data_IF_709477522455
#
_entry.id   IF_709477522455
#
_cell.length_a   1.000
_cell.length_b   1.000
_cell.length_c   1.000
_cell.angle_alpha   90.00
_cell.angle_beta   90.00
_cell.angle_gamma   90.00
#
_symmetry.space_group_name_H-M   'P 1'
#
loop_
_entity.id
_entity.type
_entity.pdbx_description
1 polymer ?
#
# COMPACT_ATOMS: atom_id res chain seq x y z
N UNK A 1 49.06 31.21 30.83
CA UNK A 1 47.77 32.36 30.55
C UNK A 1 46.93 31.91 29.28
N UNK A 2 45.34 32.14 30.02
CA UNK A 2 44.57 31.76 28.77
C UNK A 2 44.02 33.29 28.75
N UNK A 3 43.52 33.39 27.46
CA UNK A 3 42.71 34.77 27.25
C UNK A 3 42.05 34.27 25.48
N UNK A 4 41.27 33.43 25.26
CA UNK A 4 39.69 34.20 25.44
C UNK A 4 39.31 34.31 24.28
N UNK A 5 37.79 33.71 23.74
CA UNK A 5 37.07 34.73 23.61
C UNK A 5 35.47 33.38 23.36
N UNK A 6 34.75 34.42 23.89
CA UNK A 6 33.08 34.01 24.03
C UNK A 6 31.95 32.95 23.07
N UNK A 7 31.42 31.82 23.16
CA UNK A 7 29.95 32.07 23.29
C UNK A 7 29.61 31.78 21.76
N UNK A 8 28.96 31.14 21.17
CA UNK A 8 27.42 31.21 20.82
C UNK A 8 27.18 29.52 20.37
N UNK A 9 25.85 29.50 21.25
CA UNK A 9 25.34 28.08 21.13
C UNK A 9 24.00 28.43 19.81
N UNK A 10 24.26 27.31 18.68
CA UNK A 10 22.64 26.92 18.57
C UNK A 10 23.00 25.73 17.52
N UNK A 11 21.97 24.54 17.87
CA UNK A 11 21.76 23.47 17.30
C UNK A 11 21.74 23.86 15.87
N UNK A 12 22.61 22.78 14.91
CA UNK A 12 22.31 22.43 14.03
C UNK A 12 21.52 20.66 14.12
N UNK A 13 20.30 21.13 13.37
CA UNK A 13 19.57 20.01 13.22
C UNK A 13 19.87 19.05 11.87
N UNK A 14 19.52 18.33 12.30
CA UNK A 14 19.29 16.76 11.29
C UNK A 14 20.50 16.51 10.02
N UNK A 15 21.69 15.89 9.58
CA UNK A 15 22.14 15.55 8.48
C UNK A 15 21.44 14.87 7.71
N UNK A 16 21.20 15.18 6.43
CA UNK A 16 20.40 14.53 5.36
C UNK A 16 21.53 13.44 5.16
N UNK A 17 21.10 12.05 5.48
CA UNK A 17 21.10 11.25 4.77
C UNK A 17 20.09 10.92 3.40
N UNK A 18 20.99 11.43 2.00
CA UNK A 18 20.54 10.79 0.58
C UNK A 18 20.26 9.38 0.71
N UNK A 19 19.27 9.08 0.67
CA UNK A 19 18.94 7.54 0.26
C UNK A 19 18.16 7.75 -0.65
N UNK A 20 19.15 7.87 -2.29
CA UNK A 20 19.09 7.85 -3.47
C UNK A 20 17.95 6.47 -4.07
N UNK A 21 16.72 7.12 -3.73
CA UNK A 21 15.42 6.13 -4.20
C UNK A 21 15.73 6.27 -5.76
N UNK A 22 16.33 4.84 -5.91
CA UNK A 22 16.33 4.65 -7.75
C UNK A 22 14.38 4.36 -8.10
N UNK A 23 14.12 5.48 -8.27
CA UNK A 23 13.00 5.82 -9.22
C UNK A 23 13.29 5.00 -10.48
N UNK A 24 13.21 3.88 -10.79
CA UNK A 24 13.05 2.97 -12.22
C UNK A 24 11.58 3.68 -12.88
N UNK A 25 11.78 4.21 -13.96
CA UNK A 25 10.81 4.66 -14.67
C UNK A 25 10.26 3.53 -15.52
N UNK A 26 9.30 3.15 -15.32
CA UNK A 26 8.23 2.68 -16.11
C UNK A 26 6.81 3.03 -15.18
N UNK A 27 5.96 3.89 -15.66
CA UNK A 27 4.53 3.88 -15.70
C UNK A 27 3.49 2.87 -14.76
N UNK A 28 4.10 2.01 -14.70
CA UNK A 28 3.29 0.70 -13.86
C UNK A 28 2.09 1.06 -13.56
N UNK A 29 0.66 0.73 -14.21
CA UNK A 29 -0.57 0.75 -13.57
C UNK A 29 -0.37 -0.61 -12.98
N UNK A 30 -0.52 -0.77 -12.06
CA UNK A 30 -1.27 -2.54 -11.08
C UNK A 30 -2.66 -2.17 -10.95
N UNK A 31 -3.27 -2.82 -10.82
CA UNK A 31 -4.96 -2.82 -11.23
C UNK A 31 -5.34 -4.46 -10.47
N UNK A 32 -5.93 -4.18 -9.10
CA UNK A 32 -6.31 -5.51 -8.57
C UNK A 32 -7.64 -5.43 -8.54
N UNK A 33 -8.35 -6.35 -8.66
CA UNK A 33 -9.78 -6.70 -8.58
C UNK A 33 -10.41 -7.09 -7.03
N UNK A 34 -11.30 -6.46 -6.02
CA UNK A 34 -11.64 -7.31 -4.92
C UNK A 34 -12.94 -8.00 -5.38
N UNK A 35 -12.80 -9.15 -5.01
CA UNK A 35 -14.19 -10.21 -4.97
C UNK A 35 -14.61 -10.36 -3.82
N UNK A 36 -16.31 -11.09 -4.21
CA UNK A 36 -16.71 -12.01 -3.09
C UNK A 36 -17.44 -13.08 -3.87
N UNK A 37 -16.54 -14.49 -3.54
CA UNK A 37 -17.35 -15.45 -4.43
C UNK A 37 -16.90 -15.00 -6.23
N UNK A 38 -17.53 -14.98 -7.14
CA UNK A 38 -17.91 -14.72 -8.39
C UNK A 38 -17.90 -12.95 -8.85
N UNK A 39 -18.25 -12.14 -7.59
CA UNK A 39 -18.93 -10.71 -8.04
C UNK A 39 -17.88 -10.08 -7.50
N UNK A 40 -17.40 -9.09 -8.54
CA UNK A 40 -16.42 -8.15 -8.45
C UNK A 40 -17.00 -7.24 -7.53
N UNK A 41 -16.42 -6.72 -6.55
CA UNK A 41 -16.77 -5.79 -5.57
C UNK A 41 -16.32 -4.49 -5.92
N UNK A 42 -14.98 -4.07 -6.01
CA UNK A 42 -14.29 -3.03 -6.19
C UNK A 42 -12.98 -3.07 -6.93
N UNK A 43 -12.43 -2.44 -7.53
CA UNK A 43 -11.00 -2.15 -7.64
C UNK A 43 -10.37 -1.35 -7.25
N UNK A 44 -9.05 -1.63 -6.75
CA UNK A 44 -7.97 -0.99 -6.58
C UNK A 44 -6.81 -0.75 -7.52
N UNK A 45 -6.42 0.25 -7.53
CA UNK A 45 -5.34 0.81 -8.92
C UNK A 45 -4.24 0.97 -8.24
N UNK A 46 -2.96 0.98 -8.60
CA UNK A 46 -1.97 1.89 -8.01
C UNK A 46 -0.94 2.73 -9.54
N UNK A 47 -1.09 3.58 -9.60
CA UNK A 47 -0.39 4.69 -10.73
C UNK A 47 -0.41 5.83 -10.08
N UNK A 48 1.38 6.29 -10.28
CA UNK A 48 1.62 7.52 -10.38
C UNK A 48 1.49 7.77 -8.90
N UNK A 49 2.43 6.61 -8.07
CA UNK A 49 2.71 6.75 -6.74
C UNK A 49 1.07 6.86 -5.74
N UNK A 50 0.30 6.80 -6.27
CA UNK A 50 -1.27 6.72 -5.64
C UNK A 50 -1.82 5.97 -5.92
N UNK A 51 -2.77 5.10 -4.71
CA UNK A 51 -3.59 4.60 -4.43
C UNK A 51 -5.07 5.37 -4.61
N UNK A 52 -5.67 4.60 -5.46
CA UNK A 52 -6.96 4.42 -5.97
C UNK A 52 -8.15 3.38 -5.88
N UNK A 53 -9.44 3.61 -5.00
CA UNK A 53 -10.23 2.69 -4.83
C UNK A 53 -11.72 3.31 -5.39
N UNK A 54 -11.97 2.11 -6.05
CA UNK A 54 -13.62 2.56 -6.23
C UNK A 54 -14.54 1.16 -6.00
N UNK A 55 -15.87 1.40 -5.86
CA UNK A 55 -16.78 0.01 -5.55
C UNK A 55 -17.02 -0.67 -7.34
N UNK A 56 -17.79 -1.39 -7.73
CA UNK A 56 -18.05 -1.39 -8.90
C UNK A 56 -19.47 -1.53 -9.17
N UNK A 57 -20.31 -1.45 -10.35
CA UNK A 57 -21.58 -1.20 -10.54
C UNK A 57 -22.48 -2.17 -9.80
N UNK A 58 -21.96 -3.26 -9.96
CA UNK A 58 -22.82 -4.38 -9.57
C UNK A 58 -22.62 -4.21 -7.62
N UNK A 59 -21.89 -3.87 -6.96
CA UNK A 59 -21.92 -3.34 -5.97
C UNK A 59 -22.67 -2.20 -5.40
N UNK A 60 -22.32 -1.37 -6.19
CA UNK A 60 -23.52 -0.17 -6.10
C UNK A 60 -24.61 -0.27 -6.06
N UNK A 61 -25.42 -1.28 -7.11
CA UNK A 61 -26.65 -1.41 -7.29
C UNK A 61 -27.27 -3.00 -6.37
N UNK A 62 -26.23 -3.04 -5.27
CA UNK A 62 -26.82 -4.17 -4.42
C UNK A 62 -27.24 -3.58 -3.20
N UNK A 63 -28.38 -4.22 -2.27
CA UNK A 63 -28.28 -3.61 -1.19
C UNK A 63 -28.10 -5.11 0.15
N UNK A 64 -27.66 -5.66 -0.22
CA UNK A 64 -27.33 -7.39 0.33
C UNK A 64 -25.98 -6.73 1.39
N UNK A 65 -25.03 -6.09 0.92
CA UNK A 65 -23.80 -6.07 1.35
C UNK A 65 -23.55 -4.56 1.36
N UNK A 66 -23.19 -4.35 3.08
CA UNK A 66 -22.74 -3.25 3.31
C UNK A 66 -21.51 -2.72 2.59
N UNK A 67 -21.78 -1.25 2.67
CA UNK A 67 -20.18 -0.96 2.44
C UNK A 67 -19.12 -0.90 3.51
N UNK A 68 -17.95 -1.20 3.09
CA UNK A 68 -16.49 -1.39 3.66
C UNK A 68 -15.65 -0.50 4.83
N UNK A 69 -15.64 -0.06 5.74
CA UNK A 69 -15.92 0.70 6.43
C UNK A 69 -14.62 1.56 6.32
N UNK A 70 -13.48 1.75 5.87
CA UNK A 70 -12.86 2.66 5.64
C UNK A 70 -13.52 3.87 4.13
N UNK A 71 -14.55 2.64 3.04
CA UNK A 71 -14.93 3.25 2.01
C UNK A 71 -16.34 3.27 1.94
N UNK A 72 -16.93 4.23 3.38
CA UNK A 72 -18.83 4.73 3.43
C UNK A 72 -19.68 4.86 2.53
N UNK A 73 -19.09 5.51 1.17
CA UNK A 73 -19.52 6.22 0.44
C UNK A 73 -19.68 5.25 -0.72
N UNK A 74 -20.61 4.29 -1.34
CA UNK A 74 -20.69 3.56 -2.31
C UNK A 74 -20.51 4.40 -3.53
N UNK A 75 -20.58 5.59 -4.13
CA UNK A 75 -20.12 6.38 -5.18
C UNK A 75 -18.92 7.45 -5.21
N UNK A 76 -18.25 7.24 -4.24
CA UNK A 76 -17.22 7.76 -4.04
C UNK A 76 -15.75 6.87 -4.34
N UNK A 77 -14.86 8.18 -5.32
CA UNK A 77 -13.25 7.22 -5.51
C UNK A 77 -12.81 7.99 -4.48
N UNK A 78 -11.80 6.86 -3.55
CA UNK A 78 -11.07 7.08 -3.29
C UNK A 78 -9.47 7.00 -3.35
N UNK A 79 -8.56 7.90 -2.91
CA UNK A 79 -7.43 8.14 -3.04
C UNK A 79 -6.00 8.47 -2.49
N UNK A 80 -5.16 7.95 -1.85
CA UNK A 80 -4.64 7.92 -1.06
C UNK A 80 -2.59 8.21 -1.59
N UNK A 81 -1.90 8.24 -0.83
CA UNK A 81 -0.03 7.69 -1.10
C UNK A 81 -0.19 6.62 0.00
N UNK A 82 -0.87 5.79 0.79
CA UNK A 82 -0.57 5.10 1.60
C UNK A 82 -1.88 4.08 1.77
N UNK A 83 -1.58 2.38 1.38
CA UNK A 83 -2.03 1.49 1.46
C UNK A 83 -2.95 1.39 2.62
N UNK A 84 -4.86 1.52 2.47
CA UNK A 84 -5.37 1.64 3.40
C UNK A 84 -5.27 -0.07 4.04
N UNK A 85 -5.26 0.19 5.36
CA UNK A 85 -5.48 -0.79 6.48
C UNK A 85 -6.58 -2.09 5.74
N UNK A 86 -7.60 -1.93 5.26
CA UNK A 86 -8.11 -3.09 4.41
C UNK A 86 -7.98 -3.58 3.62
N UNK A 87 -6.54 -3.49 2.73
CA UNK A 87 -6.03 -3.98 1.97
C UNK A 87 -4.49 -4.20 2.62
N UNK A 88 -4.19 -3.63 3.37
CA UNK A 88 -2.53 -3.94 3.66
C UNK A 88 -2.54 -4.60 5.01
N UNK A 89 -3.22 -5.41 5.47
CA UNK A 89 -3.46 -6.24 6.47
C UNK A 89 -3.45 -8.08 5.66
N UNK A 90 -3.72 -7.86 4.57
CA UNK A 90 -2.88 -9.18 3.50
C UNK A 90 -1.91 -9.74 3.67
N UNK A 91 -0.69 -8.56 3.82
CA UNK A 91 0.13 -8.31 3.65
C UNK A 91 0.97 -8.91 4.79
N UNK A 92 1.69 -10.03 5.06
CA UNK A 92 2.36 -10.47 6.25
C UNK A 92 3.28 -9.98 6.81
N UNK A 93 3.85 -9.85 8.10
CA UNK A 93 4.50 -9.56 8.58
C UNK A 93 6.18 -9.92 8.66
N UNK A 94 6.76 -8.47 8.04
CA UNK A 94 8.82 -9.13 7.88
C UNK A 94 8.77 -10.38 9.44
N UNK A 95 8.11 -10.60 10.15
CA UNK A 95 8.55 -11.97 10.82
C UNK A 95 8.59 -13.12 10.49
N UNK A 96 7.01 -13.05 9.84
CA UNK A 96 7.05 -14.30 9.05
C UNK A 96 7.70 -15.33 8.14
N UNK A 97 8.53 -16.38 8.60
CA UNK A 97 9.11 -17.10 7.68
C UNK A 97 9.10 -16.63 5.90
N UNK A 98 8.00 -17.04 5.52
CA UNK A 98 7.87 -16.78 4.36
C UNK A 98 8.10 -15.35 3.56
N UNK A 99 7.39 -14.13 4.41
CA UNK A 99 8.15 -12.86 4.35
C UNK A 99 9.75 -13.00 4.06
N UNK A 100 10.51 -13.15 5.09
CA UNK A 100 11.71 -12.90 4.84
C UNK A 100 12.29 -13.99 3.93
N UNK A 101 12.13 -14.89 3.43
CA UNK A 101 12.87 -15.62 2.33
C UNK A 101 12.31 -14.97 1.03
N UNK A 102 10.90 -14.43 1.24
CA UNK A 102 10.56 -13.60 -0.64
C UNK A 102 11.85 -12.63 -0.66
N UNK A 103 11.85 -11.24 0.90
CA UNK A 103 12.77 -10.67 0.55
C UNK A 103 14.37 -10.94 0.48
N UNK A 104 14.51 -12.02 0.97
CA UNK A 104 16.52 -12.22 0.38
C UNK A 104 16.48 -12.76 -0.82
N UNK A 105 15.25 -13.30 -1.01
CA UNK A 105 15.10 -13.67 -2.98
C UNK A 105 15.13 -12.30 -3.47
N UNK A 106 14.93 -11.02 -3.25
CA UNK A 106 14.14 -10.14 -4.04
C UNK A 106 14.52 -8.79 -3.75
N UNK A 107 15.90 -9.12 -2.84
CA UNK A 107 16.52 -8.01 -1.89
C UNK A 107 16.82 -6.63 -3.23
N UNK A 108 16.70 -5.39 -2.67
CA UNK A 108 16.32 -3.90 -3.26
C UNK A 108 15.39 -4.03 -4.39
N UNK A 109 14.30 -4.43 -4.48
CA UNK A 109 13.46 -4.20 -5.40
C UNK A 109 11.87 -4.34 -4.83
N UNK A 110 11.71 -5.20 -3.90
CA UNK A 110 10.34 -5.09 -3.23
C UNK A 110 9.70 -3.88 -2.69
N UNK A 111 8.63 -3.32 -3.45
CA UNK A 111 7.66 -1.73 -2.98
C UNK A 111 6.52 -3.00 -2.36
N UNK A 112 5.72 -2.19 -2.16
CA UNK A 112 3.92 -2.66 -0.90
C UNK A 112 3.35 -3.13 -2.24
N UNK A 113 3.48 -2.90 -3.58
CA UNK A 113 2.54 -3.54 -5.16
C UNK A 113 2.72 -5.10 -5.28
N UNK A 114 4.57 -5.35 -4.87
CA UNK A 114 4.45 -6.64 -4.83
C UNK A 114 4.20 -7.15 -4.14
N UNK A 115 4.54 -6.93 -2.59
CA UNK A 115 3.89 -7.17 -1.61
C UNK A 115 2.65 -7.64 -1.80
N UNK A 116 1.59 -6.78 -2.19
CA UNK A 116 0.48 -7.20 -2.55
C UNK A 116 -0.29 -8.12 -3.36
N UNK A 117 0.70 -8.23 -4.52
CA UNK A 117 0.54 -8.73 -5.31
C UNK A 117 0.78 -10.49 -5.14
N UNK A 118 1.89 -10.54 -4.46
CA UNK A 118 2.34 -11.40 -3.85
C UNK A 118 1.95 -12.84 -2.57
N UNK A 119 1.22 -11.74 -1.85
CA UNK A 119 0.62 -11.72 -0.75
C UNK A 119 -0.85 -11.72 -0.42
N UNK A 120 -1.29 -10.08 -1.39
CA UNK A 120 -2.46 -9.68 -0.69
C UNK A 120 -3.87 -10.39 -1.24
N UNK A 121 -3.91 -12.03 -2.00
CA UNK A 121 -5.14 -12.72 -2.16
C UNK A 121 -5.95 -12.80 -0.80
N UNK A 122 -5.65 -13.08 -0.51
CA UNK A 122 -5.94 -13.79 0.96
C UNK A 122 -6.35 -12.95 2.34
N UNK A 123 -6.71 -12.69 3.14
CA UNK A 123 -6.84 -12.16 4.63
C UNK A 123 -7.47 -13.56 5.28
N UNK A 124 -6.85 -13.46 6.63
CA UNK A 124 -7.51 -14.62 7.93
C UNK A 124 -8.95 -14.11 7.80
N UNK A 125 -9.63 -12.35 7.98
CA UNK A 125 -10.36 -12.42 9.20
C UNK A 125 -11.16 -11.58 8.06
N UNK A 126 -11.23 -11.78 6.46
CA UNK A 126 -12.10 -10.88 5.70
C UNK A 126 -12.57 -11.96 4.05
N UNK A 127 -13.47 -12.04 4.12
CA UNK A 127 -14.37 -13.14 3.01
C UNK A 127 -13.70 -13.02 1.68
N UNK A 128 -13.30 -11.04 1.48
CA UNK A 128 -12.89 -11.23 -0.03
C UNK A 128 -11.61 -11.51 -0.74
N UNK A 129 -11.67 -11.90 -1.75
CA UNK A 129 -10.56 -12.54 -2.93
C UNK A 129 -9.86 -10.66 -3.06
N UNK A 130 -8.87 -10.55 -3.34
CA UNK A 130 -7.79 -9.50 -3.88
C UNK A 130 -7.14 -10.30 -5.14
N UNK A 131 -7.00 -9.86 -6.11
CA UNK A 131 -6.84 -10.66 -7.97
C UNK A 131 -5.90 -9.51 -8.63
N UNK A 132 -4.84 -9.70 -8.51
CA UNK A 132 -4.28 -8.80 -10.24
C UNK A 132 -5.10 -8.64 -11.14
N UNK A 133 -5.78 -8.07 -11.51
CA UNK A 133 -6.17 -7.88 -13.16
C UNK A 133 -4.81 -8.08 -14.16
N UNK A 134 -5.00 -8.92 -14.94
CA UNK A 134 -3.58 -9.14 -15.81
C UNK A 134 -4.52 -8.38 -17.45
#
# INVERSE_FOLDING_TARGET
>A
MLKSLKKIFSNTSLNNTNEKFNLSSSKEEHVFVLKYNNHLIGTLKYFNNEWVFYYSDWFKNQNEFRHLLEFPNKEKEYKTKELWPFFSNRIPSIKQPKMQVYLEENANKVNTVDLLEKFGTYSVNNPYKLELAL
#
